data_IF_646881534582
#
_entry.id   IF_646881534582
#
_cell.length_a   1.000
_cell.length_b   1.000
_cell.length_c   1.000
_cell.angle_alpha   90.00
_cell.angle_beta   90.00
_cell.angle_gamma   90.00
#
_symmetry.space_group_name_H-M   'P 1'
#
loop_
_entity.id
_entity.type
_entity.pdbx_description
1 polymer ?
#
# COMPACT_ATOMS: atom_id res chain seq x y z
N UNK A 1 1.70 -19.93 -19.50
CA UNK A 1 0.63 -18.63 -19.97
C UNK A 1 0.52 -18.03 -18.73
N UNK A 2 0.71 -17.10 -18.47
CA UNK A 2 0.20 -16.03 -17.78
C UNK A 2 -1.39 -15.74 -17.91
N UNK A 3 -2.18 -15.97 -17.16
CA UNK A 3 -3.25 -15.33 -17.23
C UNK A 3 -3.62 -13.65 -17.44
N UNK A 4 -4.48 -13.76 -18.73
CA UNK A 4 -4.75 -12.81 -19.36
C UNK A 4 -5.25 -11.32 -18.38
N UNK A 5 -6.28 -11.76 -17.07
CA UNK A 5 -6.26 -10.96 -16.11
C UNK A 5 -4.86 -10.21 -15.30
N UNK A 6 -3.66 -10.95 -15.31
CA UNK A 6 -2.73 -10.37 -14.36
C UNK A 6 -2.04 -9.33 -15.39
N UNK A 7 -2.08 -9.20 -16.64
CA UNK A 7 -1.25 -8.35 -17.76
C UNK A 7 -2.24 -6.77 -17.74
N UNK A 8 -3.28 -7.00 -17.53
CA UNK A 8 -4.07 -5.72 -17.14
C UNK A 8 -3.76 -5.25 -16.37
N UNK A 9 -3.79 -5.69 -14.85
CA UNK A 9 -3.24 -5.57 -13.90
C UNK A 9 -1.95 -4.72 -13.62
N UNK A 10 -1.11 -4.87 -14.45
CA UNK A 10 0.46 -4.88 -14.20
C UNK A 10 0.52 -3.55 -15.09
N UNK A 11 -0.55 -3.18 -16.22
CA UNK A 11 -0.07 -1.88 -16.63
C UNK A 11 -0.83 -0.97 -16.24
N UNK A 12 -2.00 -1.34 -15.13
CA UNK A 12 -2.57 -0.99 -14.32
C UNK A 12 -1.85 -0.05 -12.87
N UNK A 13 -0.82 -0.64 -12.42
CA UNK A 13 0.46 -0.34 -11.67
C UNK A 13 1.17 0.24 -11.95
N UNK A 14 2.03 -0.08 -13.32
CA UNK A 14 2.72 1.08 -14.26
C UNK A 14 2.64 2.48 -14.34
N UNK A 15 0.76 2.63 -14.93
CA UNK A 15 0.03 3.72 -14.78
C UNK A 15 0.52 4.80 -13.75
N UNK A 16 -0.51 4.19 -12.86
CA UNK A 16 0.06 4.79 -11.37
C UNK A 16 1.30 4.96 -10.74
N UNK A 17 2.50 3.99 -10.74
CA UNK A 17 3.79 4.23 -10.50
C UNK A 17 3.97 5.68 -11.40
N UNK A 18 3.70 6.30 -12.86
CA UNK A 18 4.36 6.98 -13.36
C UNK A 18 4.10 8.39 -13.24
N UNK A 19 2.71 8.18 -12.56
CA UNK A 19 1.98 9.32 -11.97
C UNK A 19 2.95 9.90 -10.62
N UNK A 20 3.72 8.98 -9.94
CA UNK A 20 4.46 9.21 -8.84
C UNK A 20 5.53 9.61 -8.70
N UNK A 21 5.41 10.91 -7.27
CA UNK A 21 6.54 11.95 -7.40
C UNK A 21 8.02 11.28 -7.02
N UNK A 22 8.30 10.13 -6.52
CA UNK A 22 8.92 9.75 -5.67
C UNK A 22 10.01 8.61 -6.73
N UNK A 23 11.48 9.15 -6.32
CA UNK A 23 12.16 8.82 -7.56
C UNK A 23 12.07 7.53 -7.83
N UNK A 24 11.92 6.78 -7.09
CA UNK A 24 12.25 5.30 -6.89
C UNK A 24 9.89 5.14 -7.33
N UNK A 25 9.33 5.05 -8.69
CA UNK A 25 8.10 5.03 -8.92
C UNK A 25 7.59 3.44 -8.64
N UNK A 26 7.13 3.56 -7.70
CA UNK A 26 7.10 1.94 -7.12
C UNK A 26 4.71 2.16 -6.83
N UNK A 27 4.07 0.91 -7.39
CA UNK A 27 2.72 1.35 -6.86
C UNK A 27 2.46 -0.49 -6.34
N UNK A 28 1.29 0.00 -6.39
CA UNK A 28 1.09 -1.94 -5.13
C UNK A 28 -0.64 -1.51 -5.20
N UNK A 29 -1.33 -2.44 -5.04
CA UNK A 29 -2.82 -2.92 -4.78
C UNK A 29 -2.72 -3.98 -4.07
N UNK A 30 -4.08 -4.07 -3.01
CA UNK A 30 -4.36 -5.46 -2.78
C UNK A 30 -5.19 -6.28 -3.72
N UNK A 31 -5.11 -7.32 -3.96
CA UNK A 31 -5.12 -8.26 -4.91
C UNK A 31 -6.49 -9.81 -4.03
N UNK A 32 -7.63 -9.75 -4.07
CA UNK A 32 -8.48 -10.86 -3.48
C UNK A 32 -9.30 -11.43 -4.71
N UNK A 33 -8.79 -12.12 -5.49
CA UNK A 33 -9.64 -12.11 -6.86
C UNK A 33 -9.87 -11.66 -7.77
N UNK A 34 -9.50 -10.79 -7.45
CA UNK A 34 -9.56 -8.73 -8.52
C UNK A 34 -8.73 -8.09 -7.58
N UNK A 35 -8.09 -6.62 -8.32
CA UNK A 35 -8.17 -5.75 -7.23
C UNK A 35 -8.72 -4.87 -6.23
N UNK A 36 -8.30 -4.53 -5.30
CA UNK A 36 -9.05 -4.68 -4.16
C UNK A 36 -8.61 -2.63 -3.60
N UNK A 37 -9.28 -1.93 -4.10
CA UNK A 37 -9.22 -0.64 -3.73
C UNK A 37 -8.41 -0.02 -5.37
N UNK A 38 -8.00 1.25 -5.32
CA UNK A 38 -7.10 2.21 -6.08
C UNK A 38 -5.66 1.50 -6.21
N UNK A 39 -4.36 1.45 -7.40
CA UNK A 39 -3.48 1.41 -6.69
C UNK A 39 -2.63 2.71 -6.01
N UNK A 40 -2.12 2.18 -4.67
CA UNK A 40 -1.21 3.37 -4.31
C UNK A 40 0.26 3.32 -4.60
N UNK A 41 0.64 4.85 -4.57
CA UNK A 41 2.08 4.82 -4.83
C UNK A 41 2.72 5.22 -3.71
N UNK A 42 3.83 4.58 -3.69
CA UNK A 42 4.64 5.63 -2.86
C UNK A 42 4.96 6.61 -2.34
N UNK A 43 4.75 6.87 -1.39
CA UNK A 43 4.92 8.80 -0.74
C UNK A 43 6.15 8.87 0.01
N UNK A 44 6.68 10.43 0.46
CA UNK A 44 6.95 10.72 1.06
C UNK A 44 6.85 10.94 2.76
N UNK A 45 6.99 9.80 3.47
CA UNK A 45 6.80 10.71 4.90
C UNK A 45 8.09 10.69 5.99
N UNK A 46 7.76 11.43 6.83
CA UNK A 46 8.73 11.81 7.44
C UNK A 46 8.94 11.25 8.84
N UNK A 47 8.37 10.56 9.31
CA UNK A 47 8.92 9.67 10.07
C UNK A 47 8.39 8.12 10.27
N UNK A 48 9.05 7.42 10.70
CA UNK A 48 8.17 5.94 11.32
C UNK A 48 9.63 5.35 12.23
N UNK A 49 8.49 4.62 13.14
CA UNK A 49 9.69 4.14 14.87
C UNK A 49 10.18 5.74 15.12
N UNK A 50 10.03 6.88 14.99
CA UNK A 50 10.78 8.52 15.94
C UNK A 50 12.31 8.17 14.68
N UNK A 51 12.30 7.12 13.79
CA UNK A 51 13.33 7.39 12.67
C UNK A 51 12.51 8.14 11.44
N UNK A 52 13.80 8.58 10.97
CA UNK A 52 13.23 9.58 10.08
C UNK A 52 13.84 7.96 8.31
N UNK A 53 12.48 8.39 8.18
CA UNK A 53 12.35 7.07 7.01
C UNK A 53 11.40 7.82 5.56
N UNK A 54 12.35 7.90 4.71
CA UNK A 54 12.21 8.75 3.49
C UNK A 54 10.76 8.35 2.50
N UNK A 55 10.17 7.45 2.83
CA UNK A 55 9.43 6.76 1.97
C UNK A 55 8.67 5.90 2.97
N UNK A 56 7.52 6.27 3.02
CA UNK A 56 6.31 4.82 2.92
C UNK A 56 5.84 4.43 1.37
N UNK A 57 6.22 2.55 1.47
CA UNK A 57 5.82 1.98 0.41
C UNK A 57 4.69 1.98 -0.01
N UNK A 58 4.84 1.91 -0.93
CA UNK A 58 3.16 1.65 -2.00
C UNK A 58 2.10 0.62 -1.18
N UNK A 59 2.98 -0.53 -0.93
CA UNK A 59 2.58 -1.57 -0.47
C UNK A 59 1.51 -1.42 0.75
N UNK A 60 2.46 -0.95 1.96
CA UNK A 60 1.82 -0.53 2.95
C UNK A 60 1.09 0.88 3.07
N UNK A 61 1.56 1.50 2.15
CA UNK A 61 0.42 2.44 1.85
C UNK A 61 -1.24 1.57 1.44
N UNK A 62 -1.09 0.89 0.87
CA UNK A 62 -2.22 0.00 0.18
C UNK A 62 -3.37 -0.59 1.28
N UNK A 63 -2.15 -0.78 2.14
CA UNK A 63 -2.81 -1.75 3.84
C UNK A 63 -3.69 -0.90 4.24
N UNK A 64 -3.22 0.34 4.14
CA UNK A 64 -2.99 1.24 5.57
C UNK A 64 -4.73 2.21 4.76
N UNK A 65 -4.80 2.48 3.12
CA UNK A 65 -5.84 2.88 2.59
C UNK A 65 -6.90 2.10 2.99
N UNK A 66 -6.75 0.45 2.68
CA UNK A 66 -7.91 -0.21 2.42
C UNK A 66 -8.35 -0.67 4.48
N UNK A 67 -7.26 -0.76 5.11
CA UNK A 67 -8.12 -1.16 6.29
C UNK A 67 -8.02 0.04 7.51
N UNK A 68 -7.72 0.91 7.27
CA UNK A 68 -7.58 2.22 8.19
C UNK A 68 -6.14 2.07 9.14
N UNK A 69 -6.59 3.38 10.07
CA UNK A 69 -4.86 4.67 10.27
C UNK A 69 -4.41 4.48 10.50
N UNK A 70 -3.68 3.24 10.97
CA UNK A 70 -2.64 2.94 11.56
C UNK A 70 -1.41 1.82 11.33
N UNK A 71 -0.48 1.35 10.63
CA UNK A 71 0.37 0.31 11.50
C UNK A 71 1.48 0.44 12.38
N UNK A 72 1.12 -0.52 13.08
CA UNK A 72 1.92 -0.37 14.52
C UNK A 72 3.11 -1.93 14.29
N UNK A 73 4.19 -1.53 14.64
CA UNK A 73 5.14 -2.60 14.53
C UNK A 73 5.50 -3.56 15.63
N UNK A 74 5.59 -4.99 15.79
CA UNK A 74 5.42 -5.65 16.60
C UNK A 74 7.01 -6.27 16.21
N UNK A 75 8.16 -7.00 17.54
CA UNK A 75 9.13 -7.06 17.29
C UNK A 75 8.89 -8.47 16.47
N UNK A 76 7.49 -9.37 17.25
CA UNK A 76 7.41 -10.57 17.05
C UNK A 76 6.93 -10.97 15.60
N UNK A 77 5.95 -9.94 15.26
CA UNK A 77 5.13 -10.39 13.93
C UNK A 77 5.20 -9.32 12.74
N UNK A 78 6.53 -8.63 12.74
CA UNK A 78 6.73 -7.07 12.08
C UNK A 78 5.43 -5.91 12.16
N UNK A 79 5.32 -5.37 10.76
CA UNK A 79 3.94 -4.55 10.65
C UNK A 79 2.66 -5.06 10.72
N UNK A 80 2.21 -4.58 12.09
CA UNK A 80 0.66 -5.54 12.28
C UNK A 80 -0.08 -3.74 12.07
N UNK A 81 -1.94 -4.42 11.98
CA UNK A 81 -2.83 -3.27 12.31
C UNK A 81 -2.82 -3.25 13.38
N UNK A 82 -3.39 -1.85 14.06
CA UNK A 82 -3.49 -1.51 15.35
C UNK A 82 -4.82 -2.75 15.83
N UNK A 83 -4.87 -3.05 17.14
CA UNK A 83 -6.14 -4.37 17.49
C UNK A 83 -7.06 -3.48 17.75
N UNK A 84 -7.01 -2.22 18.04
CA UNK A 84 -8.40 -1.41 18.46
C UNK A 84 -9.42 -0.80 17.06
N UNK A 85 -9.26 -1.38 15.70
CA UNK A 85 -9.68 -0.80 14.80
C UNK A 85 -10.92 -1.58 14.43
N UNK A 86 -11.93 -1.25 14.93
CA UNK A 86 -13.11 -1.65 14.44
C UNK A 86 -13.51 -1.24 13.14
N UNK A 87 -13.75 -2.01 12.01
CA UNK A 87 -14.14 -1.54 11.10
C UNK A 87 -14.51 -0.89 10.67
N UNK A 88 -14.65 0.67 10.45
CA UNK A 88 -15.30 1.90 9.73
C UNK A 88 -15.31 2.03 8.26
N UNK A 89 -16.19 0.84 7.83
CA UNK A 89 -16.77 1.22 6.32
C UNK A 89 -16.62 2.29 5.87
N UNK A 90 -15.62 2.71 5.25
CA UNK A 90 -15.54 3.84 4.42
C UNK A 90 -16.80 3.72 3.26
N UNK A 91 -17.78 4.59 3.53
CA UNK A 91 -18.78 4.85 2.51
C UNK A 91 -18.40 5.58 1.66
#
# INVERSE_FOLDING_TARGET
MMSTGILRYTDYLVNAAMEGDMKYRLAATLYNGKPVGKPCVNTQRNYCRRHICPSLHAEAKSILDHFGKELTYSEKLGWILSPNQRNTKVA
#
